data_IF_437048854237
#
_entry.id   IF_437048854237
#
_cell.length_a   1.000
_cell.length_b   1.000
_cell.length_c   1.000
_cell.angle_alpha   90.00
_cell.angle_beta   90.00
_cell.angle_gamma   90.00
#
_symmetry.space_group_name_H-M   'P 1'
#
loop_
_entity.id
_entity.type
_entity.pdbx_description
1 polymer ?
#
# COMPACT_ATOMS: atom_id res chain seq x y z
N UNK A 1 30.86 13.90 -7.89
CA UNK A 1 30.69 15.32 -8.90
C UNK A 1 29.21 14.86 -9.06
N UNK A 2 28.03 15.57 -9.16
CA UNK A 2 26.67 15.64 -9.30
C UNK A 2 27.25 15.80 -11.12
N UNK A 3 26.47 15.09 -11.40
CA UNK A 3 26.49 15.65 -13.27
C UNK A 3 25.49 15.85 -13.86
N UNK A 4 24.54 16.78 -12.82
CA UNK A 4 23.45 17.54 -13.64
C UNK A 4 23.58 19.12 -12.83
N UNK A 5 22.79 19.77 -13.75
CA UNK A 5 23.37 21.55 -13.36
C UNK A 5 21.78 21.71 -12.45
N UNK A 6 21.88 22.83 -11.57
CA UNK A 6 20.38 23.02 -10.85
C UNK A 6 19.36 23.26 -11.55
N UNK A 7 20.09 23.76 -12.71
CA UNK A 7 17.99 24.27 -13.85
C UNK A 7 17.89 22.80 -14.19
N UNK A 8 18.32 21.86 -14.70
CA UNK A 8 18.37 20.14 -15.24
C UNK A 8 17.40 19.43 -14.06
N UNK A 9 18.46 19.78 -12.87
CA UNK A 9 17.22 19.03 -11.85
C UNK A 9 16.29 19.85 -12.01
N UNK A 10 16.04 20.58 -11.41
CA UNK A 10 13.98 21.30 -11.53
C UNK A 10 13.89 20.96 -12.29
N UNK A 11 13.95 20.82 -13.86
CA UNK A 11 13.44 20.69 -14.89
C UNK A 11 12.87 18.99 -14.52
N UNK A 12 14.03 18.12 -14.13
CA UNK A 12 13.79 16.65 -13.83
C UNK A 12 12.68 16.92 -12.78
N UNK A 13 12.58 16.97 -12.18
CA UNK A 13 11.61 17.48 -10.52
C UNK A 13 10.26 17.90 -11.38
N UNK A 14 10.13 19.19 -11.95
CA UNK A 14 8.63 19.48 -12.24
C UNK A 14 8.32 18.77 -13.33
N UNK A 15 9.15 17.52 -14.17
CA UNK A 15 8.79 16.59 -15.39
C UNK A 15 8.15 15.19 -14.11
N UNK A 16 8.15 15.27 -13.07
CA UNK A 16 7.87 13.93 -12.58
C UNK A 16 6.05 14.40 -12.31
N UNK A 17 5.14 13.61 -12.73
CA UNK A 17 4.31 13.64 -12.64
C UNK A 17 3.40 12.76 -11.08
N UNK A 18 2.81 13.34 -10.80
CA UNK A 18 2.05 12.41 -9.28
C UNK A 18 0.42 11.74 -9.52
N UNK A 19 0.51 11.88 -11.00
CA UNK A 19 -0.56 10.94 -11.46
C UNK A 19 -0.58 10.15 -12.81
N UNK A 20 -1.25 8.86 -13.10
CA UNK A 20 -0.62 7.92 -13.85
C UNK A 20 0.62 7.72 -13.90
N UNK A 21 1.32 7.42 -13.22
CA UNK A 21 2.71 6.86 -13.14
C UNK A 21 2.49 5.61 -14.11
N UNK A 22 3.67 5.06 -14.65
CA UNK A 22 4.30 3.72 -15.09
C UNK A 22 3.74 2.81 -13.93
N UNK A 23 3.78 2.76 -13.04
CA UNK A 23 3.95 1.35 -12.15
C UNK A 23 2.34 1.48 -11.81
N UNK A 24 1.52 2.44 -11.65
CA UNK A 24 0.14 2.75 -11.34
C UNK A 24 -0.50 2.17 -12.45
N UNK A 25 0.16 2.65 -13.90
CA UNK A 25 -0.94 1.79 -14.60
C UNK A 25 -0.78 1.11 -15.08
N UNK A 26 0.38 0.18 -15.09
CA UNK A 26 0.82 -1.53 -15.01
C UNK A 26 -0.63 -2.17 -13.58
N UNK A 27 -1.12 -1.69 -12.69
CA UNK A 27 -1.69 -2.00 -11.70
C UNK A 27 -3.03 -2.21 -12.06
N UNK A 28 -3.37 -1.16 -12.64
CA UNK A 28 -4.69 -0.44 -13.25
C UNK A 28 -4.81 -1.70 -14.68
N UNK A 29 -4.29 -1.29 -14.95
CA UNK A 29 -4.62 -2.25 -16.91
C UNK A 29 -4.44 -3.95 -16.36
N UNK A 30 -3.81 -4.31 -15.36
CA UNK A 30 -4.08 -5.58 -15.03
C UNK A 30 -5.24 -5.95 -14.22
N UNK A 31 -5.44 -5.15 -13.15
CA UNK A 31 -6.69 -5.27 -12.69
C UNK A 31 -8.36 -5.51 -13.59
N UNK A 32 -7.93 -4.06 -14.42
CA UNK A 32 -9.16 -4.38 -15.20
C UNK A 32 -9.37 -5.73 -16.22
N UNK A 33 -8.30 -6.26 -16.58
CA UNK A 33 -8.28 -7.18 -17.12
C UNK A 33 -8.93 -8.58 -16.95
N UNK A 34 -8.29 -8.75 -15.65
CA UNK A 34 -8.56 -9.52 -14.30
C UNK A 34 -10.60 -9.44 -13.99
N UNK A 35 -10.82 -8.25 -14.64
CA UNK A 35 -12.55 -8.31 -13.97
C UNK A 35 -12.53 -7.20 -13.09
N UNK A 36 -11.98 -6.96 -12.40
CA UNK A 36 -11.76 -5.71 -11.38
C UNK A 36 -12.42 -4.65 -11.53
N UNK A 37 -13.24 -3.76 -10.84
CA UNK A 37 -14.02 -2.62 -11.72
C UNK A 37 -13.42 -1.91 -10.05
N UNK A 38 -12.77 -0.14 -10.46
CA UNK A 38 -11.81 0.69 -9.89
C UNK A 38 -12.77 2.20 -9.94
N UNK A 39 -12.22 2.78 -8.94
CA UNK A 39 -12.39 4.60 -9.10
C UNK A 39 -10.98 4.80 -9.04
N UNK A 40 -10.57 6.08 -9.26
CA UNK A 40 -9.40 6.44 -9.19
C UNK A 40 -9.42 7.73 -8.61
N UNK A 41 -7.89 7.96 -7.67
CA UNK A 41 -7.92 9.58 -7.12
C UNK A 41 -9.38 10.08 -6.47
N UNK A 42 -9.95 8.98 -5.30
CA UNK A 42 -11.06 10.02 -4.69
C UNK A 42 -11.35 10.94 -4.20
N UNK A 43 -11.49 11.94 -4.42
CA UNK A 43 -11.07 13.15 -3.74
C UNK A 43 -11.91 12.91 -2.00
N UNK A 44 -12.82 12.36 -1.47
CA UNK A 44 -13.21 12.21 -0.20
C UNK A 44 -12.66 11.30 0.38
N UNK A 45 -11.77 10.39 0.48
CA UNK A 45 -10.95 9.75 1.04
C UNK A 45 -9.63 10.55 1.53
N UNK A 46 -8.70 10.29 2.34
CA UNK A 46 -7.82 10.85 3.25
C UNK A 46 -6.72 9.75 2.24
N UNK A 47 -5.72 10.66 1.74
CA UNK A 47 -4.33 10.49 1.06
C UNK A 47 -4.67 9.96 -0.48
N UNK A 48 -6.06 10.71 -0.54
CA UNK A 48 -5.99 10.21 -2.03
C UNK A 48 -5.88 8.86 -3.09
N UNK A 49 -6.45 7.77 -2.57
CA UNK A 49 -5.65 6.24 -2.96
C UNK A 49 -5.81 6.55 -4.53
N UNK A 50 -4.68 5.78 -5.37
CA UNK A 50 -4.49 5.77 -6.74
C UNK A 50 -5.66 4.76 -7.35
N UNK A 51 -6.30 4.04 -6.56
CA UNK A 51 -7.14 2.92 -6.90
C UNK A 51 -8.09 2.80 -5.93
N UNK A 52 -9.46 2.36 -6.07
CA UNK A 52 -10.37 2.59 -4.81
C UNK A 52 -11.67 1.56 -5.46
N UNK A 53 -11.66 0.64 -4.99
CA UNK A 53 -12.49 -0.58 -5.00
C UNK A 53 -13.59 -0.64 -3.78
N UNK A 54 -14.95 0.20 -4.50
CA UNK A 54 -15.79 0.40 -3.44
C UNK A 54 -16.68 -1.41 -3.45
N UNK A 55 -16.55 -2.41 -4.09
CA UNK A 55 -17.24 -3.28 -3.29
C UNK A 55 -16.11 -4.61 -2.70
N UNK A 56 -14.82 -4.05 -2.41
CA UNK A 56 -14.27 -5.29 -1.95
C UNK A 56 -13.60 -4.42 -0.49
N UNK A 57 -14.26 -2.59 -0.42
CA UNK A 57 -13.73 -1.72 0.68
C UNK A 57 -12.15 -1.47 0.53
N UNK A 58 -12.12 -1.47 -0.19
CA UNK A 58 -10.26 -1.61 -0.32
C UNK A 58 -9.93 -0.56 -1.32
N UNK A 59 -8.72 0.17 -0.37
CA UNK A 59 -8.00 1.66 -1.15
C UNK A 59 -6.43 0.72 -1.28
N UNK A 60 -6.20 0.96 -2.93
CA UNK A 60 -4.52 0.56 -3.12
C UNK A 60 -3.76 1.89 -3.20
N UNK A 61 -2.55 2.22 -2.68
CA UNK A 61 -1.66 2.92 -3.01
C UNK A 61 -0.74 2.38 -3.60
N UNK A 62 0.07 2.58 -4.80
CA UNK A 62 1.18 1.93 -5.46
C UNK A 62 2.59 3.19 -5.35
N UNK A 63 2.93 2.88 -4.38
CA UNK A 63 4.42 4.08 -3.92
C UNK A 63 5.76 3.82 -4.41
N UNK A 64 6.23 4.37 -4.90
CA UNK A 64 7.60 4.52 -5.62
C UNK A 64 8.02 4.67 -4.05
N UNK A 65 9.43 3.78 -4.63
CA UNK A 65 10.57 3.03 -3.09
C UNK A 65 10.96 4.39 -2.59
N UNK A 66 12.20 5.35 -3.53
CA UNK A 66 12.55 6.65 -3.34
C UNK A 66 11.66 7.48 -2.41
N UNK A 67 10.65 7.91 -3.03
CA UNK A 67 9.52 8.71 -2.13
C UNK A 67 8.77 8.35 -0.92
N UNK A 68 8.97 7.43 -0.42
CA UNK A 68 8.35 6.48 0.84
C UNK A 68 8.84 5.60 1.70
N UNK A 69 10.18 5.77 1.30
CA UNK A 69 11.51 5.57 1.86
C UNK A 69 11.44 3.59 2.39
N UNK A 70 11.35 2.96 1.23
CA UNK A 70 10.74 1.63 1.21
C UNK A 70 11.86 0.92 1.67
N UNK A 71 11.37 -0.19 2.77
CA UNK A 71 12.70 -0.72 3.26
C UNK A 71 14.18 0.28 4.03
N UNK A 72 13.53 1.66 4.52
CA UNK A 72 14.70 2.15 4.88
C UNK A 72 13.81 2.18 6.61
N UNK A 73 15.00 2.07 7.21
CA UNK A 73 14.82 2.49 8.76
C UNK A 73 15.15 4.09 9.05
N UNK A 74 14.31 4.67 9.04
CA UNK A 74 14.93 5.86 10.12
C UNK A 74 14.56 6.47 11.33
N UNK A 75 14.67 5.35 12.19
CA UNK A 75 14.51 5.35 13.32
C UNK A 75 15.68 5.99 14.19
N UNK A 76 16.15 6.79 14.72
CA UNK A 76 17.29 7.30 15.35
C UNK A 76 17.79 6.35 16.69
N UNK A 77 18.29 5.25 16.43
CA UNK A 77 18.66 4.92 17.57
C UNK A 77 19.99 4.86 17.65
N UNK A 78 20.51 5.70 18.90
CA UNK A 78 21.98 6.35 19.09
C UNK A 78 22.08 4.48 19.85
N UNK A 79 22.56 4.32 19.49
CA UNK A 79 23.36 3.10 20.11
C UNK A 79 24.81 3.79 20.75
N UNK A 80 24.87 3.09 22.27
CA UNK A 80 25.72 4.22 23.11
C UNK A 80 27.47 2.98 22.87
N UNK A 81 27.38 2.52 21.76
CA UNK A 81 28.70 1.76 21.61
C UNK A 81 29.35 2.35 19.96
N UNK A 82 30.08 3.29 20.20
CA UNK A 82 31.02 3.71 19.27
C UNK A 82 31.33 3.15 17.77
N UNK A 83 30.88 2.05 17.40
CA UNK A 83 30.84 0.89 16.25
C UNK A 83 30.22 1.60 14.80
N UNK A 84 30.71 2.06 13.89
CA UNK A 84 29.88 2.97 13.18
C UNK A 84 28.94 2.62 12.47
N UNK A 85 27.76 4.04 12.46
CA UNK A 85 26.15 3.82 12.36
C UNK A 85 26.18 3.01 11.13
N UNK A 86 25.55 1.96 11.03
CA UNK A 86 25.26 1.52 10.05
C UNK A 86 23.55 1.71 9.85
N UNK A 87 23.27 3.10 9.97
CA UNK A 87 21.60 3.66 10.63
C UNK A 87 21.40 3.52 9.59
N UNK A 88 20.92 3.40 7.87
CA UNK A 88 20.55 4.13 7.15
C UNK A 88 20.81 2.95 5.84
N UNK A 89 20.62 1.79 6.10
CA UNK A 89 20.67 0.77 5.50
C UNK A 89 19.80 1.11 3.92
N UNK A 90 20.57 1.97 3.29
CA UNK A 90 19.81 1.96 1.16
C UNK A 90 19.69 0.58 0.98
N UNK A 91 18.30 0.01 1.09
CA UNK A 91 17.44 -0.79 0.64
C UNK A 91 18.19 -0.66 -0.80
N UNK A 92 17.92 -1.97 -1.91
CA UNK A 92 18.28 -2.24 -2.97
C UNK A 92 17.58 -1.77 -4.10
N UNK A 93 16.06 -1.31 -3.63
CA UNK A 93 15.12 -0.06 -4.33
C UNK A 93 15.31 1.52 -4.04
N UNK A 94 15.98 1.65 -2.99
CA UNK A 94 15.51 2.89 -2.69
C UNK A 94 16.95 3.43 -1.44
N UNK A 95 17.80 4.11 -2.34
CA UNK A 95 19.01 5.01 -2.52
C UNK A 95 18.76 6.73 -1.65
N UNK A 96 19.25 6.70 -0.67
CA UNK A 96 18.83 8.03 -0.26
C UNK A 96 20.31 8.75 -1.12
N UNK A 97 20.31 10.00 -1.65
CA UNK A 97 21.10 10.77 -1.57
C UNK A 97 22.72 11.11 -0.76
N UNK A 98 23.71 11.12 -1.35
CA UNK A 98 24.85 11.86 -0.54
C UNK A 98 24.72 13.12 -0.48
N UNK A 99 24.33 13.76 -1.46
CA UNK A 99 24.25 15.51 -1.23
C UNK A 99 22.80 15.55 -1.12
N UNK A 100 22.52 16.75 0.14
CA UNK A 100 21.27 16.82 0.97
C UNK A 100 20.64 16.10 2.21
N UNK A 101 21.75 15.09 2.90
CA UNK A 101 21.16 13.83 2.90
C UNK A 101 20.28 14.20 4.17
N UNK A 102 20.14 15.33 4.96
CA UNK A 102 18.88 15.19 5.95
C UNK A 102 18.33 15.85 5.44
N UNK A 103 17.74 16.90 4.20
CA UNK A 103 16.92 17.21 3.95
C UNK A 103 15.52 16.26 2.64
N UNK A 104 16.48 15.06 2.05
CA UNK A 104 15.70 13.58 2.05
C UNK A 104 15.41 12.96 3.03
N UNK A 105 16.30 12.20 3.87
CA UNK A 105 15.81 11.67 4.96
C UNK A 105 14.77 12.65 6.45
N UNK A 106 14.14 14.00 6.10
CA UNK A 106 13.33 14.79 6.98
C UNK A 106 11.99 14.34 5.85
N UNK A 107 12.39 14.45 4.37
CA UNK A 107 11.77 14.22 3.73
C UNK A 107 10.47 13.23 3.12
N UNK A 108 11.56 11.86 3.52
CA UNK A 108 10.77 10.82 3.44
C UNK A 108 10.14 10.20 5.09
N UNK A 109 10.97 10.28 6.38
CA UNK A 109 9.91 10.52 7.14
C UNK A 109 8.91 11.16 7.69
N UNK A 110 8.80 12.59 6.68
CA UNK A 110 7.08 13.42 6.84
C UNK A 110 6.55 12.37 5.81
N UNK A 111 6.95 12.19 4.92
CA UNK A 111 5.59 10.90 3.97
C UNK A 111 5.54 9.48 4.72
N UNK A 112 6.57 8.53 5.39
CA UNK A 112 6.16 7.47 5.98
C UNK A 112 5.23 8.17 7.29
N UNK A 113 5.53 9.20 8.21
CA UNK A 113 4.34 9.23 8.99
C UNK A 113 2.83 9.55 8.40
N UNK A 114 2.76 10.71 7.11
CA UNK A 114 1.70 10.97 7.18
C UNK A 114 0.84 9.84 5.97
N UNK A 115 2.00 8.95 5.23
CA UNK A 115 1.17 7.06 5.05
C UNK A 115 0.49 6.54 6.24
N UNK A 116 1.19 6.47 7.33
CA UNK A 116 0.99 5.76 8.29
C UNK A 116 -0.28 6.53 8.45
N UNK A 117 -0.46 7.52 9.02
CA UNK A 117 -1.45 8.36 9.41
C UNK A 117 -3.05 7.97 8.59
N UNK A 118 -2.72 8.49 7.55
CA UNK A 118 -3.68 7.78 6.28
C UNK A 118 -3.98 6.48 6.12
N UNK A 119 -3.44 5.28 6.57
CA UNK A 119 -3.74 4.16 6.56
C UNK A 119 -4.95 4.02 7.97
N UNK A 120 -4.24 4.84 8.89
CA UNK A 120 -5.05 4.44 10.07
C UNK A 120 -6.21 5.31 10.06
N UNK A 121 -6.61 6.43 9.41
CA UNK A 121 -7.85 7.20 8.48
C UNK A 121 -8.67 5.92 8.14
N UNK A 122 -8.01 5.60 7.04
CA UNK A 122 -9.21 4.70 6.20
C UNK A 122 -9.30 3.67 6.91
N UNK A 123 -8.79 2.92 7.54
CA UNK A 123 -8.79 2.15 8.38
C UNK A 123 -9.95 2.42 9.42
N UNK A 124 -9.90 3.44 10.20
CA UNK A 124 -11.27 3.52 11.28
C UNK A 124 -12.72 3.69 10.29
N UNK A 125 -12.12 4.61 8.92
CA UNK A 125 -13.35 4.54 8.12
C UNK A 125 -14.14 2.92 7.64
N UNK A 126 -13.42 1.65 8.30
CA UNK A 126 -13.80 0.34 7.76
C UNK A 126 -13.02 0.50 6.31
N UNK A 127 -12.24 0.73 5.70
CA UNK A 127 -11.32 0.58 4.62
C UNK A 127 -10.32 -0.23 4.75
N UNK A 128 -10.17 -1.04 3.78
CA UNK A 128 -9.18 -1.96 3.54
C UNK A 128 -7.76 -1.68 3.01
N UNK A 129 -6.56 -1.12 3.25
CA UNK A 129 -5.26 -0.73 2.59
C UNK A 129 -4.66 -1.29 2.02
N UNK A 130 -4.10 -1.64 0.63
CA UNK A 130 -3.02 -2.46 0.29
C UNK A 130 -2.07 -0.99 -0.34
N UNK A 131 -0.73 -1.30 -0.04
CA UNK A 131 0.69 -0.57 -0.21
C UNK A 131 1.21 -1.49 -1.14
N UNK A 132 1.12 -1.10 -2.74
CA UNK A 132 2.15 -1.84 -3.88
C UNK A 132 3.69 -1.03 -4.28
N UNK A 133 4.31 -1.71 -4.30
CA UNK A 133 5.99 -0.91 -4.47
C UNK A 133 6.00 -0.95 -5.90
N UNK A 134 6.99 0.32 -6.15
CA UNK A 134 7.21 0.04 -7.38
C UNK A 134 7.98 -0.91 -7.65
N UNK A 135 8.94 -1.43 -6.49
CA UNK A 135 10.22 -2.44 -7.18
C UNK A 135 9.41 -3.62 -7.23
N UNK A 136 7.95 -3.93 -6.72
CA UNK A 136 7.57 -5.03 -6.79
C UNK A 136 6.86 -5.72 -8.43
N UNK A 137 6.95 -4.52 -9.27
CA UNK A 137 6.09 -4.19 -10.60
C UNK A 137 7.31 -4.33 -11.58
N UNK A 138 8.42 -4.88 -11.13
CA UNK A 138 9.14 -4.92 -12.37
C UNK A 138 9.14 -6.16 -13.20
N UNK A 139 9.33 -6.45 -14.28
CA UNK A 139 9.36 -7.40 -14.93
C UNK A 139 9.24 -9.03 -14.28
N UNK A 140 10.38 -9.22 -13.66
CA UNK A 140 10.46 -10.53 -13.21
C UNK A 140 9.70 -11.14 -11.96
N UNK A 141 8.90 -9.67 -10.93
CA UNK A 141 8.55 -10.10 -9.62
C UNK A 141 7.01 -9.40 -10.25
N UNK A 142 6.91 -8.91 -10.75
CA UNK A 142 5.53 -8.25 -11.31
C UNK A 142 3.90 -9.01 -11.54
N UNK A 143 4.42 -10.27 -12.49
CA UNK A 143 3.11 -11.29 -11.99
C UNK A 143 2.90 -11.90 -10.78
N UNK A 144 3.77 -12.44 -10.00
CA UNK A 144 3.66 -12.73 -8.55
C UNK A 144 2.86 -11.54 -8.00
N UNK A 145 3.54 -10.62 -8.02
CA UNK A 145 2.70 -9.38 -7.03
C UNK A 145 1.15 -9.35 -7.06
N UNK A 146 0.80 -9.11 -8.72
CA UNK A 146 -0.25 -8.86 -8.99
C UNK A 146 -1.34 -10.06 -9.04
N UNK A 147 -0.80 -11.57 -9.07
CA UNK A 147 -1.46 -12.21 -8.72
C UNK A 147 -2.08 -12.44 -7.12
N UNK A 148 -0.97 -12.16 -6.09
CA UNK A 148 -1.14 -11.96 -5.27
C UNK A 148 -2.29 -10.90 -4.76
N UNK A 149 -2.27 -9.86 -5.11
CA UNK A 149 -3.02 -9.02 -5.11
C UNK A 149 -4.34 -9.07 -5.66
N UNK A 150 -4.99 -9.81 -6.31
CA UNK A 150 -5.79 -10.37 -7.08
C UNK A 150 -6.57 -11.73 -5.60
N UNK A 151 -5.63 -12.83 -5.25
CA UNK A 151 -5.81 -13.84 -4.27
C UNK A 151 -6.46 -12.83 -2.72
N UNK A 152 -5.48 -11.60 -2.41
CA UNK A 152 -6.06 -10.30 -1.41
C UNK A 152 -7.16 -9.99 -1.43
N UNK A 153 -7.47 -9.52 -2.56
CA UNK A 153 -8.86 -8.67 -2.83
C UNK A 153 -10.05 -9.96 -2.43
N UNK A 154 -9.88 -11.20 -2.93
CA UNK A 154 -10.77 -12.44 -2.68
C UNK A 154 -11.06 -12.65 -2.00
N UNK A 155 -9.91 -12.70 -0.98
CA UNK A 155 -10.30 -12.86 0.57
C UNK A 155 -10.68 -11.81 1.01
N UNK A 156 -10.33 -10.86 1.12
CA UNK A 156 -11.10 -9.51 2.03
C UNK A 156 -12.72 -9.60 1.38
N UNK A 157 -12.99 -9.36 0.24
CA UNK A 157 -14.35 -10.04 -0.16
C UNK A 157 -15.06 -11.37 0.50
N UNK A 158 -14.52 -12.25 0.49
CA UNK A 158 -14.94 -13.37 1.49
C UNK A 158 -15.47 -13.30 2.27
N UNK A 159 -14.25 -12.59 3.46
CA UNK A 159 -14.82 -12.64 4.71
C UNK A 159 -15.59 -11.29 5.03
N UNK A 160 -15.69 -10.15 4.14
CA UNK A 160 -16.43 -9.32 4.85
C UNK A 160 -17.83 -9.84 3.76
N UNK A 161 -17.98 -10.66 3.10
CA UNK A 161 -19.22 -11.06 3.01
C UNK A 161 -19.57 -12.27 3.36
N UNK A 162 -18.88 -13.20 4.12
CA UNK A 162 -19.18 -14.26 4.40
C UNK A 162 -20.61 -14.31 5.44
N UNK A 163 -21.33 -15.41 5.41
CA UNK A 163 -22.59 -15.42 5.92
C UNK A 163 -22.14 -15.53 7.44
N UNK A 164 -22.60 -14.91 8.11
CA UNK A 164 -22.88 -15.34 9.36
C UNK A 164 -23.45 -16.70 9.59
N UNK A 165 -22.77 -17.38 10.51
CA UNK A 165 -23.39 -19.07 11.12
C UNK A 165 -24.62 -18.75 11.36
N UNK A 166 -26.38 -19.03 10.80
CA UNK A 166 -27.57 -18.41 11.79
C UNK A 166 -26.96 -19.60 12.32
N UNK A 167 -27.51 -18.94 13.86
CA UNK A 167 -27.37 -20.18 15.00
C UNK A 167 -28.83 -20.33 15.23
N UNK A 168 -29.01 -21.44 15.10
CA UNK A 168 -30.59 -21.55 15.39
C UNK A 168 -30.60 -21.18 16.49
N UNK A 169 -31.65 -20.61 17.33
CA UNK A 169 -31.96 -20.40 18.57
C UNK A 169 -32.12 -21.67 19.49
N UNK A 170 -32.00 -22.42 20.72
CA UNK A 170 -31.89 -23.56 21.29
C UNK A 170 -32.99 -24.21 21.00
N UNK A 171 -34.36 -23.27 21.40
CA UNK A 171 -35.96 -23.66 21.81
C UNK A 171 -36.23 -24.17 20.39
N UNK A 172 -36.25 -23.95 19.15
CA UNK A 172 -36.27 -24.82 17.62
C UNK A 172 -35.65 -26.01 17.37
N UNK A 173 -34.61 -26.01 17.89
CA UNK A 173 -33.79 -27.10 17.85
C UNK A 173 -34.31 -28.38 18.88
N UNK A 174 -34.85 -28.10 20.04
CA UNK A 174 -35.23 -28.96 20.77
C UNK A 174 -36.90 -29.66 20.26
N UNK A 175 -37.53 -28.44 19.54
CA UNK A 175 -38.79 -28.80 18.76
C UNK A 175 -38.72 -29.51 17.46
N UNK A 176 -37.14 -29.37 16.74
CA UNK A 176 -37.21 -30.60 16.01
C UNK A 176 -36.53 -32.01 16.03
N UNK A 177 -36.14 -32.18 17.08
CA UNK A 177 -35.90 -33.58 18.15
C UNK A 177 -37.13 -34.31 18.19
N UNK A 178 -38.26 -33.25 18.96
CA UNK A 178 -39.71 -34.47 19.20
C UNK A 178 -39.74 -34.74 18.21
N UNK A 179 -40.30 -34.24 16.91
CA UNK A 179 -40.90 -34.52 15.94
C UNK A 179 -40.27 -35.79 15.50
N UNK A 180 -38.68 -36.04 15.51
CA UNK A 180 -38.42 -36.64 14.67
C UNK A 180 -38.57 -38.40 15.77
N UNK A 181 -38.78 -38.38 16.83
CA UNK A 181 -39.18 -39.62 17.70
C UNK A 181 -40.65 -40.22 17.95
N UNK A 182 -41.03 -40.08 16.37
CA UNK A 182 -42.12 -41.11 16.38
C UNK A 182 -41.65 -42.49 15.77
#
# INVERSE_FOLDING_TARGET
>A
MDPLTEQQRHANMAAIHGKDTKPEMVVRKWLWRQGFRYRMNHPRLPGKPDIVMRKYRTCIFVNGCFWHGHNVSLTPNPSPKGEGSKEFDNSECCKIPKTNREFWVAKIRRNQERDLRVQQELAAMGWHCITIWECELKPKVREKTLESLAYTLNKIFLQDHSIRHYEMPEEESMMAAEEAGV
#
